data_IF_376835707145
#
_entry.id   IF_376835707145
#
_cell.length_a   1.000
_cell.length_b   1.000
_cell.length_c   1.000
_cell.angle_alpha   90.00
_cell.angle_beta   90.00
_cell.angle_gamma   90.00
#
_symmetry.space_group_name_H-M   'P 1'
#
loop_
_entity.id
_entity.type
_entity.pdbx_description
1 polymer ?
#
# COMPACT_ATOMS: atom_id res chain seq x y z
N UNK A 1 -4.20 -15.55 7.91
CA UNK A 1 -3.90 -15.52 6.22
C UNK A 1 -4.94 -15.92 5.75
N UNK A 2 -5.12 -16.02 4.56
CA UNK A 2 -5.76 -15.97 3.55
C UNK A 2 -6.11 -15.94 1.91
N UNK A 3 -6.20 -16.77 1.03
CA UNK A 3 -6.00 -16.23 -0.48
C UNK A 3 -7.23 -16.14 -1.10
N UNK A 4 -7.12 -15.48 -2.54
CA UNK A 4 -8.13 -14.97 -2.97
C UNK A 4 -7.76 -15.11 -4.52
N UNK A 5 -8.97 -15.30 -4.99
CA UNK A 5 -8.88 -15.27 -6.54
C UNK A 5 -9.01 -14.26 -7.21
N UNK A 6 -8.88 -12.78 -6.59
CA UNK A 6 -8.69 -11.41 -7.11
C UNK A 6 -8.40 -10.43 -5.88
N UNK A 7 -7.22 -9.79 -6.25
CA UNK A 7 -7.11 -8.45 -5.13
C UNK A 7 -8.25 -7.67 -4.60
N UNK A 8 -9.11 -7.72 -5.28
CA UNK A 8 -10.36 -7.13 -4.78
C UNK A 8 -11.39 -8.11 -4.39
N UNK A 9 -11.48 -9.43 -4.30
CA UNK A 9 -11.78 -9.96 -3.33
C UNK A 9 -11.30 -10.05 -1.72
N UNK A 10 -10.18 -9.78 -2.20
CA UNK A 10 -9.66 -9.80 -1.02
C UNK A 10 -9.56 -8.31 -0.12
N UNK A 11 -9.54 -7.08 -0.90
CA UNK A 11 -9.93 -6.09 -0.48
C UNK A 11 -11.21 -5.92 0.24
N UNK A 12 -12.61 -6.32 -0.66
CA UNK A 12 -13.61 -5.98 0.13
C UNK A 12 -14.09 -6.80 1.25
N UNK A 13 -13.06 -8.34 1.53
CA UNK A 13 -13.19 -8.80 2.85
C UNK A 13 -12.55 -7.88 4.04
N UNK A 14 -11.44 -7.01 3.47
CA UNK A 14 -10.93 -6.10 4.33
C UNK A 14 -11.87 -5.23 4.56
N UNK A 15 -12.39 -4.46 3.70
CA UNK A 15 -13.60 -3.56 3.79
C UNK A 15 -14.78 -3.86 4.83
N UNK A 16 -15.68 -5.25 4.22
CA UNK A 16 -16.36 -5.20 5.07
C UNK A 16 -15.77 -5.96 6.68
N UNK A 17 -15.07 -6.34 6.92
CA UNK A 17 -14.10 -6.40 8.39
C UNK A 17 -14.35 -5.21 8.98
N UNK A 18 -13.76 -4.08 8.41
CA UNK A 18 -13.91 -3.43 9.06
C UNK A 18 -14.73 -2.37 9.58
N UNK A 19 -15.61 -2.84 8.40
CA UNK A 19 -17.18 -1.77 8.51
C UNK A 19 -17.97 -2.63 9.66
N UNK A 20 -17.56 -3.99 9.89
CA UNK A 20 -18.16 -5.22 10.46
C UNK A 20 -18.14 -4.48 12.22
N UNK A 21 -17.49 -3.60 12.32
CA UNK A 21 -16.82 -3.00 13.67
C UNK A 21 -15.85 -4.33 14.17
N UNK A 22 -15.15 -4.82 13.52
CA UNK A 22 -14.59 -5.71 14.30
C UNK A 22 -12.97 -5.38 14.66
N UNK A 23 -12.46 -5.24 15.85
CA UNK A 23 -11.31 -4.40 15.92
C UNK A 23 -10.14 -5.84 15.82
N UNK A 24 -9.40 -4.99 14.50
CA UNK A 24 -8.54 -5.55 14.20
C UNK A 24 -7.03 -4.49 14.44
N UNK A 25 -5.90 -5.30 14.77
CA UNK A 25 -4.74 -4.78 15.16
C UNK A 25 -3.97 -4.17 13.85
N UNK A 26 -4.25 -5.30 12.65
CA UNK A 26 -3.26 -5.22 11.10
C UNK A 26 -4.17 -5.92 10.09
N UNK A 27 -4.99 -5.47 9.04
CA UNK A 27 -4.76 -6.02 8.07
C UNK A 27 -4.03 -5.24 6.99
N UNK A 28 -3.43 -6.44 6.11
CA UNK A 28 -2.67 -6.83 5.03
C UNK A 28 -2.57 -6.87 3.91
N UNK A 29 -2.73 -6.54 2.64
CA UNK A 29 -2.95 -7.28 1.38
C UNK A 29 -1.83 -7.29 0.97
N UNK A 30 -1.34 -8.48 0.14
CA UNK A 30 -0.10 -8.86 -0.38
C UNK A 30 -0.86 -9.41 -1.92
N UNK A 31 -0.33 -8.56 -2.79
CA UNK A 31 -0.56 -9.65 -4.26
C UNK A 31 -0.01 -10.69 -5.04
N UNK A 32 -0.32 -11.50 -5.86
CA UNK A 32 0.24 -12.81 -6.20
C UNK A 32 1.79 -12.47 -6.37
N UNK A 33 2.26 -11.72 -7.04
CA UNK A 33 3.40 -11.03 -7.34
C UNK A 33 4.53 -10.91 -6.31
N UNK A 34 3.72 -10.02 -5.41
CA UNK A 34 4.66 -9.82 -4.09
C UNK A 34 4.53 -11.10 -3.15
N UNK A 35 3.75 -12.24 -2.95
CA UNK A 35 3.66 -13.49 -2.62
C UNK A 35 5.21 -14.24 -3.55
N UNK A 36 4.86 -14.09 -4.75
CA UNK A 36 6.09 -14.53 -5.54
C UNK A 36 7.63 -14.27 -4.98
N UNK A 37 7.38 -12.97 -5.27
CA UNK A 37 8.47 -11.94 -4.46
C UNK A 37 9.25 -12.35 -3.31
N UNK A 38 8.18 -13.24 -2.32
CA UNK A 38 8.48 -13.62 -0.78
C UNK A 38 8.62 -14.97 -0.92
N UNK A 39 8.06 -15.90 -1.93
CA UNK A 39 8.51 -17.03 -1.84
C UNK A 39 10.00 -17.24 -2.27
N UNK A 40 10.87 -16.17 -3.71
CA UNK A 40 11.75 -16.42 -4.14
C UNK A 40 12.73 -16.12 -2.63
N UNK A 41 13.10 -14.98 -1.93
CA UNK A 41 13.38 -14.44 -0.80
C UNK A 41 13.65 -15.01 0.05
N UNK A 42 12.49 -16.09 0.77
CA UNK A 42 12.74 -16.69 2.32
C UNK A 42 12.94 -18.16 2.23
N UNK A 43 12.76 -19.02 0.46
CA UNK A 43 12.84 -20.47 0.13
C UNK A 43 11.52 -20.61 0.55
N UNK A 44 10.64 -19.97 0.94
CA UNK A 44 8.85 -20.80 0.77
C UNK A 44 8.20 -21.34 -0.35
N UNK A 45 7.29 -22.08 -0.21
CA UNK A 45 5.89 -22.35 -1.23
C UNK A 45 4.97 -22.04 -0.88
N UNK A 46 4.83 -20.40 -0.54
CA UNK A 46 3.12 -20.20 -0.62
C UNK A 46 2.63 -19.90 -1.25
N UNK A 47 1.42 -20.43 -1.54
CA UNK A 47 0.14 -19.58 -2.71
C UNK A 47 0.62 -18.84 -3.43
N UNK A 48 1.00 -18.79 -4.90
CA UNK A 48 0.94 -17.74 -5.25
C UNK A 48 -0.38 -16.61 -5.69
N UNK A 49 -0.97 -16.23 -4.35
CA UNK A 49 -2.07 -15.77 -4.83
C UNK A 49 -3.04 -14.15 -4.27
N UNK A 50 -3.51 -13.29 -4.78
CA UNK A 50 -3.98 -12.50 -3.28
C UNK A 50 -4.11 -12.97 -1.79
N UNK A 51 -3.38 -12.24 -1.15
CA UNK A 51 -3.44 -12.86 0.26
C UNK A 51 -3.57 -11.74 1.21
N UNK A 52 -4.75 -12.14 2.27
CA UNK A 52 -5.40 -11.24 3.14
C UNK A 52 -4.28 -12.22 4.56
N UNK A 53 -3.58 -10.96 5.46
CA UNK A 53 -3.52 -11.39 7.16
C UNK A 53 -3.55 -10.52 7.65
N UNK A 54 -4.25 -10.99 8.96
CA UNK A 54 -5.15 -10.14 10.10
C UNK A 54 -4.02 -10.39 11.07
N UNK A 55 -4.57 -9.54 12.18
CA UNK A 55 -3.92 -9.59 13.04
C UNK A 55 -4.81 -8.85 14.06
N UNK A 56 -5.05 -10.03 15.40
CA UNK A 56 -6.05 -9.81 16.48
C UNK A 56 -5.04 -9.86 17.44
N UNK A 57 -5.84 -8.37 18.41
CA UNK A 57 -4.81 -8.29 20.04
C UNK A 57 -6.35 -8.06 20.63
N UNK A 58 -6.74 -8.97 21.85
CA UNK A 58 -6.82 -8.79 23.14
C UNK A 58 -6.69 -10.22 23.76
N UNK A 59 -8.11 -10.69 24.74
CA UNK A 59 -8.38 -11.80 24.96
C UNK A 59 -8.37 -12.97 24.15
N UNK A 60 -7.82 -14.19 24.67
CA UNK A 60 -7.55 -15.45 23.72
C UNK A 60 -9.55 -15.89 23.51
N UNK A 61 -10.46 -15.86 24.41
CA UNK A 61 -11.88 -15.66 23.58
C UNK A 61 -12.24 -14.88 22.78
N UNK A 62 -11.78 -13.68 23.14
CA UNK A 62 -11.90 -12.29 22.19
C UNK A 62 -11.50 -12.99 20.33
N UNK A 63 -10.27 -13.12 20.73
CA UNK A 63 -9.27 -13.02 19.56
C UNK A 63 -9.92 -14.97 18.64
N UNK A 64 -10.49 -15.84 19.01
CA UNK A 64 -11.13 -16.51 18.53
C UNK A 64 -12.35 -16.18 17.71
N UNK A 65 -13.29 -15.80 19.25
CA UNK A 65 -14.17 -15.21 18.38
C UNK A 65 -14.34 -14.02 16.90
N UNK A 66 -13.63 -13.30 17.31
CA UNK A 66 -13.33 -12.39 16.04
C UNK A 66 -12.68 -12.99 14.47
N UNK A 67 -12.05 -13.96 14.74
CA UNK A 67 -11.59 -15.02 14.02
C UNK A 67 -12.22 -15.76 13.07
N UNK A 68 -13.47 -16.23 14.20
CA UNK A 68 -14.42 -17.03 13.45
C UNK A 68 -15.10 -16.12 12.75
N UNK A 69 -15.91 -14.96 13.08
CA UNK A 69 -16.49 -13.81 12.60
C UNK A 69 -15.98 -13.62 10.99
N UNK A 70 -14.66 -13.10 10.56
CA UNK A 70 -13.55 -13.30 10.26
C UNK A 70 -13.36 -14.25 8.85
N UNK A 71 -13.12 -15.54 9.36
CA UNK A 71 -13.43 -16.53 8.48
C UNK A 71 -14.95 -16.80 7.50
N UNK A 72 -16.14 -16.09 8.47
CA UNK A 72 -17.38 -16.66 7.69
C UNK A 72 -17.15 -15.32 6.44
N UNK A 73 -17.27 -14.11 6.66
CA UNK A 73 -16.42 -13.23 5.59
C UNK A 73 -15.78 -13.72 4.36
N UNK A 74 -14.90 -13.92 5.11
CA UNK A 74 -13.88 -14.51 4.02
C UNK A 74 -14.61 -15.74 3.10
N UNK A 75 -15.30 -16.33 3.61
CA UNK A 75 -15.92 -17.60 2.49
C UNK A 75 -17.24 -17.11 2.22
N UNK A 76 -17.55 -15.90 2.35
CA UNK A 76 -18.37 -15.15 1.80
C UNK A 76 -18.16 -14.82 0.08
N UNK A 77 -16.82 -14.37 0.38
CA UNK A 77 -15.79 -13.52 -1.08
C UNK A 77 -15.19 -14.27 -1.49
N UNK A 78 -15.70 -15.55 -1.72
CA UNK A 78 -14.02 -16.54 -2.46
C UNK A 78 -12.97 -16.88 -1.66
N UNK A 79 -12.82 -16.27 -0.14
CA UNK A 79 -11.30 -17.02 0.05
C UNK A 79 -11.23 -18.50 0.83
N UNK A 80 -9.94 -18.31 0.34
CA UNK A 80 -9.88 -19.72 0.60
C UNK A 80 -8.62 -20.16 1.81
N UNK A 81 -8.53 -21.03 1.67
CA UNK A 81 -7.02 -21.64 3.01
C UNK A 81 -6.73 -20.69 4.08
N UNK A 82 -7.92 -20.84 4.69
CA UNK A 82 -7.17 -19.99 6.21
C UNK A 82 -6.34 -20.67 7.15
N UNK A 83 -5.19 -20.03 6.95
CA UNK A 83 -4.15 -20.10 8.03
C UNK A 83 -4.72 -19.79 9.26
N UNK A 84 -4.49 -19.74 10.84
CA UNK A 84 -4.36 -19.43 12.01
C UNK A 84 -2.91 -19.62 12.76
N UNK A 85 -2.49 -18.64 13.29
CA UNK A 85 -1.58 -18.97 14.10
C UNK A 85 -1.41 -18.56 15.70
N UNK A 86 -1.35 -19.27 16.38
CA UNK A 86 -1.38 -18.75 18.12
C UNK A 86 0.29 -18.77 18.56
N UNK A 87 0.99 -19.83 18.20
CA UNK A 87 1.96 -19.61 18.80
C UNK A 87 2.89 -18.53 18.56
N UNK A 88 4.09 -17.72 19.15
CA UNK A 88 4.58 -16.66 18.44
C UNK A 88 5.80 -16.77 18.06
N UNK A 89 6.55 -17.77 17.59
CA UNK A 89 7.49 -18.12 16.70
C UNK A 89 6.81 -18.31 15.40
N UNK A 90 5.38 -18.66 15.03
CA UNK A 90 4.54 -19.03 14.20
C UNK A 90 3.99 -17.64 14.06
N UNK A 91 3.66 -17.09 14.83
CA UNK A 91 3.39 -15.19 14.55
C UNK A 91 4.69 -14.40 13.56
N UNK A 92 5.80 -14.70 14.30
CA UNK A 92 6.62 -13.89 14.03
C UNK A 92 7.06 -14.32 12.42
N UNK A 93 7.58 -15.96 12.41
CA UNK A 93 7.59 -15.71 10.81
C UNK A 93 6.44 -15.55 9.64
N UNK A 94 5.46 -15.80 9.72
CA UNK A 94 3.71 -15.21 9.27
C UNK A 94 4.28 -13.54 9.40
N UNK A 95 4.66 -12.59 10.10
CA UNK A 95 4.85 -11.24 10.71
C UNK A 95 6.16 -10.80 9.55
N UNK A 96 7.03 -11.93 9.32
CA UNK A 96 8.34 -11.33 8.65
C UNK A 96 8.30 -11.11 7.50
N UNK A 97 7.53 -11.95 6.58
CA UNK A 97 6.96 -12.40 5.28
C UNK A 97 6.40 -10.48 4.87
N UNK A 98 5.63 -10.42 5.59
CA UNK A 98 4.99 -8.89 5.11
C UNK A 98 5.82 -7.92 5.71
N UNK A 99 7.00 -7.62 6.76
CA UNK A 99 7.96 -7.16 7.13
C UNK A 99 9.15 -6.81 6.24
N UNK A 100 9.37 -8.08 5.23
CA UNK A 100 10.43 -7.70 4.31
C UNK A 100 9.79 -7.81 2.45
N UNK A 101 8.73 -7.69 2.76
CA UNK A 101 8.28 -7.23 1.29
C UNK A 101 8.49 -6.91 0.03
N UNK A 102 9.38 -5.39 0.57
CA UNK A 102 10.06 -4.59 -0.02
C UNK A 102 11.33 -5.51 -0.40
N UNK A 103 12.24 -5.50 0.32
CA UNK A 103 13.54 -6.35 0.36
C UNK A 103 13.25 -7.82 -0.92
N UNK A 104 12.28 -8.43 -0.51
CA UNK A 104 11.69 -9.69 -1.34
C UNK A 104 11.69 -9.13 -3.07
N UNK A 105 11.35 -8.16 -3.19
CA UNK A 105 11.37 -7.43 -4.73
C UNK A 105 12.28 -7.61 -5.39
N UNK A 106 13.62 -7.21 -4.15
CA UNK A 106 14.76 -7.16 -4.75
C UNK A 106 15.06 -8.63 -5.02
N UNK A 107 14.71 -9.84 -4.14
CA UNK A 107 15.13 -11.25 -4.56
C UNK A 107 15.19 -11.37 -6.19
N UNK A 108 13.84 -11.10 -6.67
CA UNK A 108 13.21 -11.38 -7.57
C UNK A 108 14.08 -10.56 -9.17
N UNK A 109 14.85 -9.30 -9.11
CA UNK A 109 15.13 -8.54 -9.70
C UNK A 109 16.44 -7.56 -8.96
N UNK A 110 18.02 -8.27 -8.98
CA UNK A 110 18.44 -7.85 -8.00
C UNK A 110 19.63 -6.60 -8.35
N UNK A 111 19.58 -6.45 -9.82
CA UNK A 111 20.09 -5.21 -10.49
C UNK A 111 18.96 -4.15 -10.67
N UNK A 112 18.06 -4.25 -10.36
CA UNK A 112 16.79 -2.92 -10.39
C UNK A 112 16.76 -1.63 -9.25
N UNK A 113 16.15 -0.84 -9.74
CA UNK A 113 15.47 -0.12 -8.52
C UNK A 113 14.09 0.02 -8.41
N UNK A 114 14.00 0.42 -7.32
CA UNK A 114 12.34 0.17 -7.00
C UNK A 114 11.52 1.80 -6.84
N UNK A 115 10.88 2.67 -7.65
CA UNK A 115 9.66 2.77 -7.35
C UNK A 115 8.94 2.89 -6.22
N UNK A 116 8.68 3.50 -5.25
CA UNK A 116 7.44 3.27 -4.27
C UNK A 116 6.45 4.03 -4.47
N UNK A 117 5.38 3.66 -4.57
CA UNK A 117 4.41 4.77 -4.71
C UNK A 117 3.39 4.19 -2.95
N UNK A 118 2.55 5.14 -2.93
CA UNK A 118 1.80 5.54 -2.00
C UNK A 118 1.10 6.42 -1.62
N UNK A 119 -0.29 5.64 -1.88
CA UNK A 119 -1.99 6.79 -1.80
C UNK A 119 -2.82 5.74 -0.79
N UNK A 120 -3.59 7.03 -0.29
CA UNK A 120 -4.56 6.22 0.66
C UNK A 120 -5.93 6.91 -0.10
N UNK A 121 -7.11 5.99 0.08
CA UNK A 121 -8.24 6.22 0.05
C UNK A 121 -9.13 5.99 0.99
N UNK A 122 -10.73 7.14 1.24
CA UNK A 122 -11.65 6.28 1.82
C UNK A 122 -11.73 4.69 1.95
N UNK A 123 -11.67 3.93 2.56
CA UNK A 123 -11.97 2.57 2.88
C UNK A 123 -12.73 1.88 2.01
N UNK A 124 -14.14 2.73 1.79
CA UNK A 124 -15.00 2.34 0.66
C UNK A 124 -14.60 2.09 -0.98
N UNK A 125 -13.51 2.96 -1.19
CA UNK A 125 -12.86 2.92 -2.69
C UNK A 125 -11.34 1.81 -2.70
N UNK A 126 -11.19 1.44 -1.30
CA UNK A 126 -9.82 0.38 -1.43
C UNK A 126 -10.04 -0.46 -2.76
N UNK A 127 -10.83 -1.01 -2.69
CA UNK A 127 -11.31 -2.05 -3.98
C UNK A 127 -11.21 -1.95 -5.45
N UNK A 128 -11.61 -1.08 -5.22
CA UNK A 128 -11.88 -0.12 -6.48
C UNK A 128 -10.42 0.61 -7.17
N UNK A 129 -9.80 1.30 -6.13
CA UNK A 129 -8.55 1.95 -6.58
C UNK A 129 -7.55 0.50 -6.74
N UNK A 130 -7.75 -0.34 -5.93
CA UNK A 130 -6.55 -1.16 -6.24
C UNK A 130 -6.80 -2.44 -7.90
N UNK A 131 -7.97 -2.23 -7.36
CA UNK A 131 -8.24 -3.16 -9.25
C UNK A 131 -7.62 -2.59 -10.27
N UNK A 132 -8.21 -0.93 -10.54
CA UNK A 132 -7.71 -0.04 -11.53
C UNK A 132 -6.53 -0.34 -11.57
N UNK A 133 -5.63 0.02 -10.18
CA UNK A 133 -4.28 0.17 -10.80
C UNK A 133 -3.54 -1.23 -10.93
N UNK A 134 -3.86 -2.46 -10.39
CA UNK A 134 -3.36 -3.31 -10.70
C UNK A 134 -3.32 -3.97 -12.26
N UNK A 135 -4.85 -3.20 -13.00
CA UNK A 135 -4.52 -3.22 -14.54
C UNK A 135 -3.82 -2.85 -14.90
N UNK A 136 -3.95 -1.58 -14.85
CA UNK A 136 -2.48 -1.09 -15.31
C UNK A 136 -1.22 -1.55 -14.84
N UNK A 137 -0.92 -1.86 -13.41
CA UNK A 137 0.61 -2.34 -13.85
C UNK A 137 0.61 -3.72 -14.52
N UNK A 138 -0.12 -4.59 -14.36
CA UNK A 138 -0.19 -6.12 -15.11
C UNK A 138 -0.24 -5.50 -16.44
N UNK A 139 -0.62 -4.32 -16.96
CA UNK A 139 -0.23 -4.08 -18.49
C UNK A 139 1.24 -3.16 -19.03
N UNK A 140 2.02 -3.34 -17.81
CA UNK A 140 3.06 -2.37 -18.26
C UNK A 140 4.39 -3.99 -17.83
N UNK A 141 5.29 -3.57 -18.98
CA UNK A 141 6.16 -4.38 -18.81
C UNK A 141 7.02 -4.19 -17.84
N UNK A 142 6.69 -3.54 -16.83
CA UNK A 142 7.35 -3.33 -15.53
C UNK A 142 7.59 -4.52 -14.32
N UNK A 143 8.32 -4.91 -13.80
CA UNK A 143 7.64 -6.09 -12.73
C UNK A 143 7.07 -5.29 -11.40
N UNK A 144 5.83 -5.44 -11.29
CA UNK A 144 5.23 -4.25 -10.01
C UNK A 144 4.92 -5.23 -9.36
N UNK A 145 4.28 -4.48 -7.62
CA UNK A 145 3.89 -5.68 -6.61
C UNK A 145 3.09 -4.79 -6.05
N UNK A 146 2.06 -5.18 -5.87
CA UNK A 146 1.00 -4.59 -4.87
C UNK A 146 1.01 -4.74 -2.94
N UNK A 147 1.02 -4.11 -2.24
CA UNK A 147 1.15 -4.82 -1.07
C UNK A 147 -0.24 -2.94 -0.45
N UNK A 148 -1.16 -3.54 0.58
CA UNK A 148 -1.80 -2.62 1.15
C UNK A 148 -1.73 -2.91 2.63
N UNK A 149 -1.59 -1.67 3.39
CA UNK A 149 -2.42 -1.36 4.89
C UNK A 149 -4.14 -1.85 4.37
N UNK A 150 -4.71 -2.37 4.50
CA UNK A 150 -6.26 -2.87 4.35
C UNK A 150 -7.21 -2.44 4.97
N UNK A 151 -6.30 -2.24 5.92
CA UNK A 151 -7.19 -2.20 7.46
C UNK A 151 -7.38 -0.32 7.50
N UNK A 152 -6.44 0.41 6.26
CA UNK A 152 -6.56 2.12 6.64
C UNK A 152 -6.68 2.56 5.13
N UNK A 153 -7.15 1.77 4.52
CA UNK A 153 -7.27 2.27 2.57
C UNK A 153 -5.92 2.93 2.08
N UNK A 154 -4.76 2.50 3.05
CA UNK A 154 -3.27 2.64 2.46
C UNK A 154 -3.01 1.79 1.31
N UNK A 155 -3.08 1.88 0.14
CA UNK A 155 -2.41 1.62 -1.13
C UNK A 155 -0.74 1.72 -1.24
N UNK A 156 -0.37 0.89 -1.98
CA UNK A 156 1.61 1.19 -2.07
C UNK A 156 1.93 -0.39 -3.21
N UNK A 157 2.84 0.16 -4.11
CA UNK A 157 2.77 -0.22 -5.40
C UNK A 157 4.77 -0.16 -4.87
N UNK A 158 4.90 -1.33 -5.36
CA UNK A 158 6.67 -1.31 -5.85
C UNK A 158 6.93 -1.42 -7.34
N UNK A 159 7.06 -0.79 -8.23
CA UNK A 159 7.78 -0.65 -9.21
C UNK A 159 9.17 -0.80 -9.22
N UNK A 160 9.30 -2.16 -9.99
CA UNK A 160 11.21 -2.48 -10.28
C UNK A 160 11.11 -2.15 -11.93
N UNK A 161 12.55 -1.25 -11.79
CA UNK A 161 13.42 -1.07 -13.24
C UNK A 161 14.40 -0.71 -13.18
N UNK A 162 14.95 -0.72 -14.46
CA UNK A 162 16.62 -0.82 -14.54
C UNK A 162 16.96 1.09 -15.28
N UNK A 163 17.67 1.42 -14.23
CA UNK A 163 18.08 2.91 -13.92
C UNK A 163 18.53 3.53 -15.21
N UNK A 164 19.18 2.77 -16.40
CA UNK A 164 20.32 2.43 -17.08
C UNK A 164 19.36 2.82 -17.99
N UNK A 165 17.99 2.24 -17.88
CA UNK A 165 17.03 2.60 -19.31
C UNK A 165 15.70 3.27 -18.98
N UNK A 166 16.19 4.70 -19.51
CA UNK A 166 14.90 5.81 -19.80
C UNK A 166 13.64 5.18 -19.63
N UNK A 167 13.32 4.66 -20.30
CA UNK A 167 11.95 4.32 -21.34
C UNK A 167 11.40 3.45 -19.76
N UNK A 168 12.16 2.94 -18.88
CA UNK A 168 11.53 1.69 -17.93
C UNK A 168 11.29 3.14 -16.59
N UNK A 169 12.53 4.08 -16.55
CA UNK A 169 12.13 5.07 -15.42
C UNK A 169 10.51 5.86 -15.96
N UNK A 170 10.70 5.89 -16.80
CA UNK A 170 9.43 6.92 -17.55
C UNK A 170 8.05 6.34 -17.05
N UNK A 171 8.04 5.06 -17.34
CA UNK A 171 7.07 3.90 -17.57
C UNK A 171 6.82 3.71 -15.82
N UNK A 172 7.87 3.62 -15.09
CA UNK A 172 7.46 3.64 -13.65
C UNK A 172 7.24 5.35 -12.90
N UNK A 173 7.35 6.66 -13.21
CA UNK A 173 6.94 7.29 -12.93
C UNK A 173 5.28 7.60 -13.76
N UNK A 174 4.96 7.41 -14.80
CA UNK A 174 4.02 7.10 -15.69
C UNK A 174 2.83 6.51 -14.50
N UNK A 175 3.38 5.26 -13.74
CA UNK A 175 2.31 4.68 -13.20
C UNK A 175 2.03 4.91 -11.96
N UNK A 176 3.13 5.39 -11.38
CA UNK A 176 3.27 6.68 -10.16
C UNK A 176 1.87 7.64 -10.21
N UNK A 177 1.93 8.48 -11.35
CA UNK A 177 1.41 9.43 -11.22
C UNK A 177 0.21 8.95 -12.27
N UNK A 178 -0.26 8.09 -12.40
CA UNK A 178 -1.94 7.22 -12.55
C UNK A 178 -2.52 7.01 -11.30
N UNK A 179 -1.17 6.28 -10.64
CA UNK A 179 -2.30 5.79 -9.08
C UNK A 179 -2.51 7.03 -7.99
N UNK A 180 -1.77 8.73 -8.04
CA UNK A 180 -1.67 9.41 -7.39
C UNK A 180 -3.37 10.34 -7.99
N UNK A 181 -3.39 10.04 -8.84
CA UNK A 181 -4.52 10.76 -9.80
C UNK A 181 -5.89 10.22 -9.27
N UNK A 182 -5.64 9.07 -9.75
CA UNK A 182 -6.74 7.56 -9.54
C UNK A 182 -6.75 7.97 -7.80
N UNK A 183 -6.15 8.22 -6.72
CA UNK A 183 -6.45 8.30 -5.38
C UNK A 183 -7.19 9.16 -5.42
N UNK A 184 -6.43 10.78 -5.76
CA UNK A 184 -7.44 12.39 -5.72
C UNK A 184 -8.78 11.91 -6.06
N UNK A 185 -9.43 11.54 -7.40
CA UNK A 185 -9.97 11.39 -8.47
C UNK A 185 -11.27 10.83 -6.90
N UNK A 186 -10.76 9.72 -6.23
CA UNK A 186 -11.97 9.29 -5.37
C UNK A 186 -11.55 9.69 -3.97
N UNK A 187 -11.22 11.09 -3.51
CA UNK A 187 -11.29 11.68 -2.63
C UNK A 187 -10.41 11.08 -1.80
N UNK A 188 -9.29 10.47 -1.95
CA UNK A 188 -7.99 10.07 -1.46
C UNK A 188 -6.47 11.06 -1.49
N UNK A 189 -6.12 10.71 -0.88
CA UNK A 189 -4.38 11.39 -0.60
C UNK A 189 -3.43 11.17 -1.54
N UNK A 190 -2.39 12.03 -2.30
CA UNK A 190 -1.34 11.30 -2.88
C UNK A 190 0.03 10.67 -1.93
N UNK A 191 -0.71 11.00 -0.74
CA UNK A 191 0.47 10.32 0.06
C UNK A 191 -0.30 9.12 1.62
N UNK A 192 -0.09 8.37 1.68
CA UNK A 192 -0.55 7.86 3.13
C UNK A 192 0.13 8.13 4.14
N UNK A 193 1.66 7.14 3.88
CA UNK A 193 2.37 7.65 5.10
C UNK A 193 3.74 7.55 4.79
N UNK A 194 4.07 7.88 3.46
CA UNK A 194 5.99 8.07 3.06
C UNK A 194 6.44 9.72 3.16
N UNK A 195 4.70 10.89 3.09
CA UNK A 195 5.34 11.73 3.31
C UNK A 195 5.76 12.64 1.55
N UNK A 196 5.67 13.55 0.95
CA UNK A 196 5.57 14.49 0.14
C UNK A 196 6.91 14.61 -0.43
N UNK A 197 7.98 15.13 0.66
CA UNK A 197 9.33 15.37 0.24
C UNK A 197 8.93 16.61 -1.15
N UNK A 198 10.04 16.10 -2.09
CA UNK A 198 10.32 16.91 -3.53
C UNK A 198 9.40 16.04 -4.74
N UNK A 199 9.45 14.43 -4.62
CA UNK A 199 8.82 13.74 -5.75
C UNK A 199 7.36 13.94 -5.75
N UNK A 200 6.70 14.28 -4.68
CA UNK A 200 4.81 14.33 -5.09
C UNK A 200 4.60 16.01 -4.11
N UNK A 201 5.19 16.86 -4.07
CA UNK A 201 5.16 17.91 -4.05
C UNK A 201 4.29 18.85 -5.30
N UNK A 202 4.46 18.09 -6.51
CA UNK A 202 3.54 18.72 -7.54
C UNK A 202 1.86 18.16 -7.56
N UNK A 203 1.76 17.22 -7.04
CA UNK A 203 0.29 17.00 -6.31
C UNK A 203 -0.26 17.27 -5.37
N UNK A 204 0.35 18.33 -4.63
CA UNK A 204 -0.79 19.06 -3.43
C UNK A 204 -1.27 20.18 -4.04
N UNK A 205 -1.26 20.81 -4.74
CA UNK A 205 -2.48 21.87 -5.31
C UNK A 205 -3.74 21.29 -5.49
N UNK A 206 -3.86 20.36 -6.01
CA UNK A 206 -4.65 19.43 -6.73
C UNK A 206 -5.40 18.65 -5.24
N UNK A 207 -4.51 18.26 -4.60
CA UNK A 207 -5.19 17.69 -2.98
C UNK A 207 -5.33 18.75 -2.39
N UNK A 208 -4.84 19.61 -2.16
CA UNK A 208 -4.89 20.62 -0.97
C UNK A 208 -6.06 22.05 -0.90
N UNK A 209 -5.54 22.46 -2.67
CA UNK A 209 -5.78 23.57 -2.80
C UNK A 209 -5.07 24.48 -2.80
N UNK A 210 -4.62 25.94 -3.64
CA UNK A 210 -3.88 26.87 -3.18
C UNK A 210 -3.46 27.74 -1.83
N UNK A 211 -5.14 27.71 -1.35
CA UNK A 211 -5.07 28.62 -0.04
C UNK A 211 -4.83 27.69 1.41
N UNK A 212 -4.62 26.51 1.06
CA UNK A 212 -3.95 25.23 2.46
C UNK A 212 -2.56 25.36 1.69
N UNK A 213 -1.89 25.56 1.30
CA UNK A 213 -0.49 25.49 0.22
C UNK A 213 0.04 26.92 0.65
N UNK A 214 -0.82 27.98 1.14
CA UNK A 214 -0.35 29.71 1.31
C UNK A 214 0.01 29.51 2.79
N UNK A 215 -1.20 28.88 3.44
CA UNK A 215 -1.18 28.39 4.77
C UNK A 215 -0.24 27.73 5.45
N UNK A 216 0.10 26.83 4.78
CA UNK A 216 1.38 25.90 5.34
C UNK A 216 2.56 26.81 4.89
N UNK A 217 3.14 27.84 4.09
CA UNK A 217 4.07 28.70 3.46
C UNK A 217 4.37 29.67 4.65
N UNK A 218 3.06 30.16 5.13
CA UNK A 218 3.00 31.48 6.30
C UNK A 218 3.58 30.51 7.11
N UNK A 219 2.89 29.38 7.99
CA UNK A 219 3.72 28.48 9.04
C UNK A 219 5.25 28.57 8.87
N UNK A 220 5.43 27.31 8.00
CA UNK A 220 6.98 27.54 7.71
C UNK A 220 7.94 29.31 7.36
N UNK A 221 7.39 30.08 7.02
CA UNK A 221 8.24 31.51 7.06
C UNK A 221 8.19 32.07 8.73
N UNK A 222 6.88 31.56 9.21
CA UNK A 222 7.13 31.99 10.90
C UNK A 222 7.89 31.37 11.52
N UNK A 223 8.23 30.02 11.60
CA UNK A 223 9.03 29.00 11.83
C UNK A 223 10.55 28.97 11.61
N UNK A 224 10.42 29.34 10.54
CA UNK A 224 11.76 29.26 9.60
C UNK A 224 11.83 30.10 8.77
N UNK A 225 12.08 31.45 9.38
CA UNK A 225 12.41 33.07 8.66
C UNK A 225 13.65 32.76 7.80
N UNK A 226 14.72 31.95 8.38
CA UNK A 226 15.93 32.54 7.41
C UNK A 226 16.09 30.91 6.35
N UNK A 227 15.29 30.62 6.58
CA UNK A 227 14.98 29.10 5.28
C UNK A 227 16.26 27.98 5.91
N UNK A 228 16.36 27.69 6.55
CA UNK A 228 17.56 26.68 7.08
C UNK A 228 16.54 25.17 6.80
N UNK A 229 15.63 24.74 7.31
CA UNK A 229 15.26 23.52 7.95
C UNK A 229 14.54 23.01 6.46
N UNK A 230 15.51 22.23 5.15
CA UNK A 230 14.74 21.69 4.51
C UNK A 230 14.36 22.49 3.36
N UNK A 231 15.41 23.27 2.98
CA UNK A 231 14.49 23.83 1.65
C UNK A 231 14.34 23.45 0.59
N UNK A 232 13.25 24.05 0.15
CA UNK A 232 12.60 23.44 -1.15
C UNK A 232 12.17 22.42 -1.70
N UNK A 233 11.21 21.54 -0.12
CA UNK A 233 10.83 20.87 -0.01
C UNK A 233 9.02 21.07 0.36
N UNK A 234 8.05 20.42 0.39
CA UNK A 234 6.50 21.15 0.83
C UNK A 234 5.85 21.79 -0.07
N UNK A 235 6.72 22.80 -0.17
CA UNK A 235 5.81 24.40 -0.78
C UNK A 235 6.12 24.04 -2.36
N UNK A 236 5.24 23.73 -2.50
CA UNK A 236 5.69 24.14 -4.31
C UNK A 236 6.27 25.62 -4.46
N UNK A 237 7.04 25.65 -5.80
CA UNK A 237 8.15 27.15 -5.70
C UNK A 237 7.07 28.06 -6.78
N UNK A 238 6.36 27.69 -6.76
CA UNK A 238 4.96 28.73 -7.49
C UNK A 238 4.28 29.54 -6.64
N UNK A 239 4.09 28.51 -5.03
CA UNK A 239 3.57 29.03 -4.02
C UNK A 239 4.57 30.41 -3.53
N UNK A 240 5.63 30.02 -3.76
CA UNK A 240 6.50 30.57 -2.86
C UNK A 240 6.62 32.44 -3.51
N UNK A 241 6.74 32.23 -4.54
CA UNK A 241 6.35 33.22 -5.39
C UNK A 241 5.57 34.43 -4.62
#
# INVERSE_FOLDING_TARGET
MCNFPSVKDAADVAITTMNSGIQVSRVELLDEVQVKAINIANGKNLPESPTLMFEFIGTEAYAREQTQIVRKIVSEHNGSDFVFAEEPEAKKELWKVRKEALWACFAMEPNMEAMISDVCVPLSHLADIISKSKKELDASPLVCTVIAHAGDGNFHTVILFDPAKEEQRREAERLNHFMVHAALSLEGTCTGEHGVGTGKMKYLEEELGVEALKTMKKIKSVLDPNNIMNPGKLIPPHVCL
#
